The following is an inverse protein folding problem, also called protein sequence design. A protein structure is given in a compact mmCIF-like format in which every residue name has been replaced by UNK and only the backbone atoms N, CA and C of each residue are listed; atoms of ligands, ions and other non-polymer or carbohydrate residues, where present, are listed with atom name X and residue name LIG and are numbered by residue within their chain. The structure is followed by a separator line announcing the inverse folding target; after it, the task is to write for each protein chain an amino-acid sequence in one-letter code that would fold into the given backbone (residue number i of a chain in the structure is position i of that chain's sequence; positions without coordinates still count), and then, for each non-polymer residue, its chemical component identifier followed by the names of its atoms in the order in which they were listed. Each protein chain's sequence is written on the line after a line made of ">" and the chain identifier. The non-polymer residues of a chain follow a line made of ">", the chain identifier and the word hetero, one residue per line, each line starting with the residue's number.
data_IF_298945939296
#
_entry.id   IF_298945939296
#
_cell.length_a   1.000
_cell.length_b   1.000
_cell.length_c   1.000
_cell.angle_alpha   90.00
_cell.angle_beta   90.00
_cell.angle_gamma   90.00
#
_symmetry.space_group_name_H-M   'P 1'
#
loop_
_entity.id
_entity.type
_entity.pdbx_description
1 polymer ?
#
# COMPACT_ATOMS: atom_id res chain seq x y z
N UNK A 1 -25.52 25.55 -23.74
CA UNK A 1 -24.49 25.62 -23.13
C UNK A 1 -23.97 25.65 -21.18
N UNK A 2 -24.49 26.41 -21.09
CA UNK A 2 -24.24 26.54 -19.90
C UNK A 2 -24.93 25.55 -18.90
N UNK A 3 -25.67 24.52 -19.18
CA UNK A 3 -26.14 23.29 -18.56
C UNK A 3 -25.15 22.25 -17.65
N UNK A 4 -23.85 22.59 -18.32
CA UNK A 4 -22.36 21.53 -18.15
C UNK A 4 -22.48 21.86 -16.47
N UNK A 5 -22.63 23.05 -16.05
CA UNK A 5 -22.30 23.32 -14.78
C UNK A 5 -22.48 23.06 -13.54
N UNK A 6 -23.79 21.98 -14.12
CA UNK A 6 -24.40 20.96 -13.27
C UNK A 6 -23.24 20.20 -12.64
N UNK A 7 -22.59 20.67 -11.88
CA UNK A 7 -21.30 19.80 -11.06
C UNK A 7 -22.01 18.66 -10.07
N UNK A 8 -22.58 17.29 -10.87
CA UNK A 8 -22.98 16.29 -10.02
C UNK A 8 -22.14 16.24 -8.90
N UNK A 9 -22.68 16.81 -7.68
CA UNK A 9 -22.16 16.38 -6.09
C UNK A 9 -21.65 15.24 -6.45
N UNK A 10 -19.90 15.24 -6.31
CA UNK A 10 -19.17 13.94 -6.37
C UNK A 10 -19.22 13.32 -4.56
N UNK A 11 -19.56 12.17 -4.57
CA UNK A 11 -19.51 11.73 -3.15
C UNK A 11 -17.80 11.38 -2.97
N UNK A 12 -17.15 12.26 -1.91
CA UNK A 12 -15.58 12.33 -1.63
C UNK A 12 -15.76 10.91 -0.48
N UNK A 13 -14.78 10.57 -0.88
CA UNK A 13 -14.22 9.80 -0.13
C UNK A 13 -12.68 9.61 0.39
N UNK A 14 -12.44 8.97 1.55
CA UNK A 14 -11.06 9.26 1.75
C UNK A 14 -10.64 8.33 2.85
N UNK A 15 -9.62 7.39 2.50
CA UNK A 15 -9.11 6.02 2.41
C UNK A 15 -8.04 5.90 2.64
N UNK A 16 -7.25 5.35 3.47
CA UNK A 16 -5.84 4.79 3.32
C UNK A 16 -5.43 3.73 2.08
N UNK A 17 -4.16 3.74 2.45
CA UNK A 17 -3.86 2.89 1.50
C UNK A 17 -3.74 1.37 1.75
N UNK A 18 -3.63 1.04 3.28
CA UNK A 18 -4.02 -0.30 3.81
C UNK A 18 -5.55 -0.51 3.89
N UNK A 19 -6.51 0.25 3.94
CA UNK A 19 -7.26 0.14 4.20
C UNK A 19 -8.19 0.16 2.79
N UNK A 20 -8.05 0.56 1.96
CA UNK A 20 -7.99 -0.01 0.02
C UNK A 20 -7.78 -1.39 -0.39
N UNK A 21 -6.62 -1.38 0.06
CA UNK A 21 -5.95 -2.70 -0.47
C UNK A 21 -6.41 -3.96 0.56
N UNK A 22 -7.02 -3.48 1.41
CA UNK A 22 -8.21 -5.27 2.10
C UNK A 22 -8.97 -4.98 1.26
N UNK A 23 -9.79 -4.18 1.53
CA UNK A 23 -10.95 -4.29 1.13
C UNK A 23 -11.45 -4.77 -0.19
N UNK A 24 -10.15 -4.67 -1.18
CA UNK A 24 -10.38 -5.06 -2.32
C UNK A 24 -9.49 -6.35 -2.26
N UNK A 25 -8.74 -6.61 -2.38
CA UNK A 25 -8.50 -8.36 -2.13
C UNK A 25 -8.75 -9.13 -1.36
N UNK A 26 -9.20 -8.45 -0.11
CA UNK A 26 -10.09 -9.46 0.27
C UNK A 26 -12.02 -9.59 0.48
N UNK A 27 -12.05 -8.57 -0.05
CA UNK A 27 -13.35 -8.82 -0.23
C UNK A 27 -14.34 -9.79 -0.69
N UNK A 28 -13.50 -11.07 -0.67
CA UNK A 28 -14.00 -12.57 -1.02
C UNK A 28 -13.51 -13.71 -0.45
N UNK A 29 -12.99 -12.90 0.74
CA UNK A 29 -12.13 -13.94 2.07
C UNK A 29 -12.98 -13.72 3.25
N UNK A 30 -13.68 -14.87 3.55
CA UNK A 30 -14.26 -14.90 4.75
C UNK A 30 -14.17 -15.67 6.06
N UNK A 31 -12.59 -16.03 5.50
CA UNK A 31 -11.58 -16.63 6.66
C UNK A 31 -11.18 -15.68 7.22
N UNK A 32 -11.33 -14.57 7.57
CA UNK A 32 -10.25 -13.77 8.44
C UNK A 32 -10.46 -14.02 10.05
N UNK A 33 -10.44 -14.93 10.13
CA UNK A 33 -10.63 -15.19 11.82
C UNK A 33 -8.45 -15.47 12.11
N UNK A 34 -8.76 -14.40 13.07
CA UNK A 34 -7.13 -14.74 13.73
C UNK A 34 -7.36 -14.73 15.05
N UNK A 35 -6.88 -15.25 16.11
CA UNK A 35 -7.02 -15.56 17.25
C UNK A 35 -6.64 -14.41 17.66
N UNK A 36 -7.48 -13.69 18.70
CA UNK A 36 -7.17 -12.35 19.44
C UNK A 36 -6.33 -12.15 20.45
N UNK A 37 -5.66 -13.56 20.86
CA UNK A 37 -4.82 -13.80 21.88
C UNK A 37 -3.48 -13.48 21.80
N UNK A 38 -2.87 -12.35 22.26
CA UNK A 38 -1.48 -11.92 22.55
C UNK A 38 -1.02 -11.08 21.18
N UNK A 39 -2.12 -10.56 20.86
CA UNK A 39 -2.12 -9.84 19.50
C UNK A 39 -1.63 -8.09 19.67
N UNK A 40 -1.48 -7.86 20.96
CA UNK A 40 -1.19 -6.71 21.09
C UNK A 40 0.14 -6.81 21.44
N UNK A 41 0.42 -7.57 21.87
CA UNK A 41 1.99 -7.85 22.07
C UNK A 41 2.84 -8.23 20.74
N UNK A 42 1.98 -8.85 20.14
CA UNK A 42 2.82 -9.64 18.81
C UNK A 42 2.76 -7.79 18.20
N UNK A 43 2.30 -6.84 17.89
CA UNK A 43 1.44 -5.50 17.47
C UNK A 43 3.00 -4.46 18.12
N UNK A 44 2.91 -5.02 19.20
CA UNK A 44 3.92 -4.19 19.83
C UNK A 44 5.74 -4.74 19.31
N UNK A 45 6.27 -6.02 19.64
CA UNK A 45 6.80 -6.42 18.89
C UNK A 45 7.17 -6.28 18.01
N UNK A 46 6.43 -6.39 16.82
CA UNK A 46 6.26 -5.79 15.51
C UNK A 46 6.60 -4.52 15.47
N UNK A 47 6.09 -3.41 16.14
CA UNK A 47 6.57 -1.88 15.52
C UNK A 47 7.90 -1.76 16.44
N UNK A 48 8.25 -2.51 17.37
CA UNK A 48 10.01 -2.07 17.36
C UNK A 48 10.77 -2.74 17.12
N UNK A 49 10.41 -3.58 16.25
CA UNK A 49 11.62 -4.40 15.29
C UNK A 49 11.39 -3.40 13.98
N UNK A 50 10.24 -3.05 13.45
CA UNK A 50 9.90 -2.50 12.10
C UNK A 50 10.69 -1.43 12.35
N UNK A 51 11.11 -0.27 13.66
CA UNK A 51 11.78 0.98 13.63
C UNK A 51 13.18 0.94 13.58
N UNK A 52 13.67 -0.51 14.42
CA UNK A 52 15.18 -0.99 14.14
C UNK A 52 15.20 -1.18 12.72
N UNK A 53 14.79 -1.82 12.06
CA UNK A 53 15.10 -1.93 10.74
C UNK A 53 15.25 -0.54 9.83
N UNK A 54 14.37 0.51 10.26
CA UNK A 54 13.93 1.42 9.66
C UNK A 54 15.97 2.54 10.06
N UNK A 55 16.26 2.07 11.38
CA UNK A 55 17.25 3.13 12.22
C UNK A 55 18.86 2.20 11.20
N UNK A 56 18.64 1.03 10.91
CA UNK A 56 19.91 0.26 10.51
C UNK A 56 20.20 0.81 9.29
N UNK A 57 18.87 1.56 8.48
CA UNK A 57 19.05 1.65 6.81
C UNK A 57 19.86 3.01 7.21
N UNK A 58 20.79 3.25 5.60
CA UNK A 58 21.89 4.04 6.10
C UNK A 58 20.96 5.51 5.68
N UNK A 59 21.88 6.71 5.62
CA UNK A 59 21.58 7.88 5.10
C UNK A 59 20.68 8.14 3.73
N UNK A 60 20.58 7.12 2.85
CA UNK A 60 19.94 7.09 1.63
C UNK A 60 18.41 6.55 1.85
N UNK A 61 18.03 6.37 2.94
CA UNK A 61 16.91 6.11 3.55
C UNK A 61 16.15 6.96 4.30
N UNK A 62 14.88 7.50 3.73
CA UNK A 62 13.97 8.08 4.46
C UNK A 62 12.72 7.10 5.24
N UNK A 63 12.83 7.51 6.45
CA UNK A 63 11.14 6.38 6.53
C UNK A 63 10.70 7.24 7.03
N UNK A 64 9.25 6.58 6.75
CA UNK A 64 7.75 7.27 7.35
C UNK A 64 7.73 8.60 6.47
N UNK A 65 7.11 8.11 5.12
CA UNK A 65 7.10 8.84 4.20
C UNK A 65 5.41 8.95 4.01
N UNK A 66 5.07 10.15 4.31
CA UNK A 66 3.53 10.61 3.84
C UNK A 66 3.59 11.15 2.56
N UNK A 67 2.20 10.51 1.92
CA UNK A 67 2.19 10.34 0.87
C UNK A 67 0.53 10.50 0.14
N UNK A 68 -0.12 11.24 -0.79
CA UNK A 68 -1.68 11.37 -0.96
C UNK A 68 -1.75 11.67 -2.05
N UNK A 69 -2.81 11.02 -2.61
CA UNK A 69 -3.28 11.14 -3.98
C UNK A 69 -4.81 10.57 -3.89
N UNK A 70 -5.10 11.69 -5.56
CA UNK A 70 -6.31 12.20 -5.60
C UNK A 70 -7.11 11.37 -7.03
N UNK A 71 -7.94 10.53 -7.03
CA UNK A 71 -8.50 9.85 -8.08
C UNK A 71 -9.59 10.20 -8.31
N UNK A 72 -10.33 10.19 -9.55
CA UNK A 72 -11.44 10.93 -9.60
C UNK A 72 -12.29 9.44 -10.46
N UNK A 73 -13.15 8.94 -9.99
CA UNK A 73 -13.76 7.76 -11.27
C UNK A 73 -15.35 7.79 -11.13
N UNK A 74 -15.86 7.86 -12.21
CA UNK A 74 -17.54 8.02 -12.29
C UNK A 74 -18.03 9.45 -10.57
N UNK A 75 -18.93 8.91 -10.35
CA UNK A 75 -19.23 9.96 -8.97
C UNK A 75 -18.19 9.95 -8.33
N UNK A 76 -17.07 9.51 -7.94
CA UNK A 76 -16.44 9.16 -7.16
C UNK A 76 -15.33 10.19 -6.67
N UNK A 77 -14.75 10.79 -5.60
CA UNK A 77 -13.70 11.62 -5.90
C UNK A 77 -12.86 10.94 -4.41
N UNK A 78 -11.76 9.98 -4.26
CA UNK A 78 -10.91 9.64 -3.34
C UNK A 78 -9.89 9.73 -3.31
N UNK A 79 -9.67 10.53 -1.66
CA UNK A 79 -8.34 11.13 -1.46
C UNK A 79 -7.90 9.79 -0.84
N UNK A 80 -6.75 9.31 -1.25
CA UNK A 80 -5.98 8.18 -0.92
C UNK A 80 -4.84 8.31 -0.40
N UNK A 81 -4.61 8.37 1.05
CA UNK A 81 -3.47 8.40 1.80
C UNK A 81 -2.51 7.04 2.64
N UNK A 82 -1.11 7.59 3.11
CA UNK A 82 -0.89 6.64 3.66
C UNK A 82 0.43 7.07 3.96
N UNK A 83 1.45 6.07 4.63
CA UNK A 83 2.87 6.10 4.62
C UNK A 83 3.67 5.08 4.16
N UNK A 84 4.70 5.26 3.29
CA UNK A 84 5.85 4.69 3.08
C UNK A 84 6.84 4.17 4.14
N UNK A 85 6.89 2.88 3.94
CA UNK A 85 7.77 2.53 5.44
C UNK A 85 9.31 3.08 5.27
N UNK A 86 9.97 3.07 3.98
CA UNK A 86 10.82 3.87 3.58
C UNK A 86 11.23 4.15 2.25
N UNK A 87 11.51 4.50 1.61
CA UNK A 87 12.54 5.51 0.21
C UNK A 87 13.44 5.46 0.33
N UNK A 88 14.34 4.31 -0.61
CA UNK A 88 15.61 4.78 -0.71
C UNK A 88 15.98 4.82 -1.81
N UNK A 89 17.50 6.13 -1.72
CA UNK A 89 17.74 6.77 -2.99
C UNK A 89 18.85 6.10 -3.31
N UNK A 90 18.84 4.85 -4.76
CA UNK A 90 19.93 4.31 -5.27
C UNK A 90 20.77 5.01 -6.46
N UNK A 91 21.78 4.35 -6.73
CA UNK A 91 22.09 4.77 -7.89
C UNK A 91 21.83 4.93 -8.90
N UNK A 92 20.80 3.52 -9.38
CA UNK A 92 20.14 3.31 -10.09
C UNK A 92 18.50 3.66 -10.30
N UNK A 93 18.29 4.55 -9.01
CA UNK A 93 16.96 5.29 -9.08
C UNK A 93 16.16 5.15 -7.57
N UNK A 94 14.85 5.67 -7.90
CA UNK A 94 14.15 5.21 -6.04
C UNK A 94 13.64 3.47 -5.85
N UNK A 95 14.03 2.72 -4.75
CA UNK A 95 13.06 1.98 -4.29
C UNK A 95 12.59 2.23 -2.99
N UNK A 96 10.84 2.09 -3.14
CA UNK A 96 9.73 1.64 -2.35
C UNK A 96 9.89 0.47 -1.36
N UNK A 97 10.31 0.93 0.14
CA UNK A 97 10.47 -0.03 1.27
C UNK A 97 9.11 -0.77 1.74
N UNK A 98 8.23 -1.64 2.06
CA UNK A 98 7.48 -1.90 2.95
C UNK A 98 7.84 -3.19 3.46
N UNK A 99 7.97 -2.65 4.91
CA UNK A 99 8.54 -4.00 5.82
C UNK A 99 7.18 -4.58 6.51
N UNK A 100 7.93 -5.84 6.97
CA UNK A 100 6.25 -6.96 7.44
C UNK A 100 7.24 -7.23 8.54
N UNK A 101 6.57 -7.40 9.62
CA UNK A 101 7.46 -7.93 10.64
C UNK A 101 6.59 -9.49 11.08
N UNK A 102 6.82 -10.42 11.11
CA UNK A 102 6.29 -11.73 11.19
C UNK A 102 6.75 -13.20 11.90
N UNK A 103 5.89 -14.12 12.51
CA UNK A 103 6.28 -15.02 12.94
C UNK A 103 6.85 -16.00 12.18
N UNK A 104 5.84 -15.89 10.69
CA UNK A 104 6.70 -17.29 9.70
C UNK A 104 8.32 -17.13 9.26
N UNK A 105 8.80 -18.74 9.29
CA UNK A 105 10.21 -18.49 8.92
C UNK A 105 9.89 -17.69 7.74
N UNK A 106 11.20 -16.68 7.30
CA UNK A 106 11.22 -15.61 6.15
C UNK A 106 11.70 -16.79 5.07
N UNK A 107 12.64 -17.73 5.51
CA UNK A 107 12.83 -18.32 3.99
C UNK A 107 12.28 -19.32 3.11
N UNK A 108 11.05 -19.50 4.24
CA UNK A 108 9.73 -20.42 3.68
C UNK A 108 9.29 -19.31 2.59
N UNK A 109 9.23 -17.98 2.37
CA UNK A 109 8.46 -17.15 1.91
C UNK A 109 8.82 -17.70 0.42
N UNK A 110 8.12 -17.52 -0.20
CA UNK A 110 8.59 -18.11 -2.13
C UNK A 110 8.16 -17.02 -3.10
N UNK A 111 7.09 -16.25 -2.47
CA UNK A 111 6.82 -14.64 -2.74
C UNK A 111 5.84 -13.72 -1.70
N UNK A 112 5.61 -12.87 -1.94
CA UNK A 112 5.66 -11.48 -1.19
C UNK A 112 3.80 -11.93 -1.18
N UNK A 113 3.22 -11.15 -0.13
CA UNK A 113 1.88 -11.80 0.04
C UNK A 113 1.55 -10.91 -0.77
N UNK A 114 0.17 -10.66 -1.58
CA UNK A 114 -0.48 -10.08 -2.35
C UNK A 114 -0.90 -8.88 -1.70
N UNK A 115 -1.34 -8.78 -0.70
CA UNK A 115 -2.03 -7.60 0.17
C UNK A 115 -0.65 -6.64 0.42
N UNK A 116 0.36 -7.22 1.09
CA UNK A 116 1.56 -6.46 1.62
C UNK A 116 2.09 -6.12 -0.14
N UNK A 117 2.00 -6.46 -1.15
CA UNK A 117 2.97 -6.26 -2.35
C UNK A 117 1.93 -5.04 -2.95
N UNK A 118 0.18 -5.04 -2.94
CA UNK A 118 -0.61 -4.52 -3.59
C UNK A 118 -0.32 -3.02 -2.66
N UNK A 119 0.16 -2.89 -1.28
CA UNK A 119 0.47 -1.96 -0.48
C UNK A 119 1.63 -1.58 -1.06
N UNK A 120 2.66 -1.97 -1.42
CA UNK A 120 3.74 -1.00 -1.88
C UNK A 120 3.98 -0.70 -3.32
N UNK A 121 2.98 -1.25 -4.02
CA UNK A 121 2.51 -0.65 -5.44
C UNK A 121 1.87 0.01 -5.26
N UNK A 122 1.07 0.84 -4.30
CA UNK A 122 0.30 1.98 -4.21
C UNK A 122 1.10 2.85 -4.19
N UNK A 123 2.06 2.64 -3.34
CA UNK A 123 3.05 3.75 -2.40
C UNK A 123 4.24 4.10 -3.86
N UNK A 124 4.17 2.88 -4.50
CA UNK A 124 5.00 3.19 -5.67
C UNK A 124 4.71 4.06 -6.85
N UNK A 125 3.70 3.92 -6.91
CA UNK A 125 2.39 4.80 -7.88
C UNK A 125 2.19 5.90 -7.32
N UNK A 126 1.95 5.90 -6.08
CA UNK A 126 1.98 7.61 -5.58
C UNK A 126 2.83 8.25 -5.86
N UNK A 127 4.31 7.51 -5.56
CA UNK A 127 5.49 8.55 -5.35
C UNK A 127 6.15 8.69 -6.85
N UNK A 128 5.91 7.60 -7.26
CA UNK A 128 6.47 8.11 -8.83
C UNK A 128 5.49 9.19 -9.67
N UNK A 129 3.96 9.21 -8.90
CA UNK A 129 3.23 10.30 -9.76
C UNK A 129 3.85 11.80 -9.29
N UNK A 130 3.45 11.85 -8.33
CA UNK A 130 4.35 13.06 -7.25
C UNK A 130 5.59 13.49 -7.84
N UNK A 131 6.70 12.73 -7.86
CA UNK A 131 7.89 13.11 -7.98
C UNK A 131 8.22 12.88 -9.59
N UNK A 132 6.99 12.53 -10.85
CA UNK A 132 7.02 12.79 -12.13
C UNK A 132 8.14 11.78 -12.39
N UNK A 133 8.13 10.53 -12.09
CA UNK A 133 9.23 9.90 -11.99
C UNK A 133 8.73 7.82 -13.32
N UNK A 134 9.75 8.04 -14.02
CA UNK A 134 9.36 6.49 -15.07
C UNK A 134 9.34 5.74 -14.76
N UNK A 135 10.11 5.25 -13.29
CA UNK A 135 10.00 3.80 -12.94
C UNK A 135 10.47 3.66 -11.39
N UNK A 136 10.28 3.04 -10.57
CA UNK A 136 10.58 2.63 -9.41
C UNK A 136 10.77 1.56 -9.24
N UNK A 137 11.78 1.07 -7.92
CA UNK A 137 12.00 -0.30 -7.24
C UNK A 137 10.64 -0.69 -6.49
N UNK A 138 10.03 -1.26 -6.16
CA UNK A 138 9.44 -2.03 -4.97
C UNK A 138 10.27 -3.11 -3.84
N UNK A 139 9.74 -2.92 -3.08
CA UNK A 139 10.49 -3.78 -2.44
C UNK A 139 9.77 -4.25 -1.18
N UNK A 140 10.05 -5.22 -0.81
CA UNK A 140 9.31 -6.02 0.50
C UNK A 140 10.13 -6.64 1.37
N UNK A 141 10.48 -5.99 2.62
CA UNK A 141 11.33 -6.71 3.59
C UNK A 141 10.80 -7.21 4.64
N UNK A 142 10.58 -8.89 4.48
CA UNK A 142 10.15 -9.48 5.85
C UNK A 142 11.18 -9.54 6.59
N UNK A 143 10.56 -9.27 8.36
CA UNK A 143 11.69 -9.83 8.98
C UNK A 143 10.75 -10.75 10.46
N UNK A 144 11.40 -11.93 10.74
CA UNK A 144 11.24 -12.51 11.38
C UNK A 144 11.16 -11.94 12.92
N UNK A 145 10.16 -11.82 13.71
CA UNK A 145 9.83 -11.00 14.96
C UNK A 145 10.62 -11.73 16.06
N UNK A 146 10.80 -12.74 15.95
CA UNK A 146 12.08 -13.90 17.10
C UNK A 146 13.36 -13.79 16.68
N UNK A 147 13.80 -13.86 15.54
CA UNK A 147 14.83 -14.57 15.12
C UNK A 147 15.73 -13.22 14.13
N UNK A 148 14.78 -12.14 13.96
CA UNK A 148 15.43 -10.82 13.41
C UNK A 148 16.17 -11.39 12.13
N UNK A 149 16.00 -12.37 11.40
CA UNK A 149 16.10 -13.15 9.83
C UNK A 149 15.54 -11.67 8.97
N UNK A 150 16.09 -11.25 8.17
CA UNK A 150 15.57 -10.85 7.06
C UNK A 150 15.40 -11.54 5.74
N UNK A 151 14.24 -11.39 4.99
CA UNK A 151 14.45 -11.55 3.47
C UNK A 151 13.73 -10.39 2.33
N UNK A 152 14.25 -9.82 1.62
CA UNK A 152 14.15 -9.06 0.64
C UNK A 152 13.53 -9.56 -0.60
N UNK A 153 11.78 -9.35 -1.04
CA UNK A 153 11.85 -9.52 -2.40
C UNK A 153 11.92 -7.73 -3.33
N UNK A 154 12.73 -7.84 -4.49
CA UNK A 154 12.39 -6.60 -5.33
C UNK A 154 12.24 -7.13 -6.63
N UNK A 155 11.37 -5.81 -6.94
CA UNK A 155 10.96 -5.79 -8.60
C UNK A 155 11.14 -4.48 -9.07
N UNK A 156 11.44 -3.99 -10.24
CA UNK A 156 10.98 -3.09 -10.96
C UNK A 156 9.88 -2.79 -11.97
N UNK A 157 8.80 -1.81 -11.43
CA UNK A 157 8.05 -1.07 -12.22
C UNK A 157 8.10 -0.15 -13.07
N UNK A 158 7.52 0.25 -14.16
CA UNK A 158 7.61 1.68 -14.84
C UNK A 158 6.42 1.74 -14.26
N UNK A 159 6.05 3.45 -14.41
CA UNK A 159 4.91 4.23 -14.04
C UNK A 159 4.01 3.88 -15.03
N UNK A 160 4.03 3.39 -16.08
CA UNK A 160 2.52 2.79 -17.33
C UNK A 160 2.28 1.81 -16.40
N UNK A 161 2.98 0.53 -15.77
CA UNK A 161 2.48 -0.37 -15.40
C UNK A 161 1.94 -0.19 -14.21
N UNK A 162 2.38 0.83 -13.11
CA UNK A 162 1.74 1.00 -11.87
C UNK A 162 0.67 1.78 -12.52
N UNK A 163 0.26 2.87 -13.15
CA UNK A 163 -0.87 3.27 -13.55
C UNK A 163 -2.14 2.12 -13.90
N UNK A 164 -1.54 1.70 -14.27
CA UNK A 164 -2.23 0.40 -15.11
C UNK A 164 -3.29 -0.38 -13.89
N UNK A 165 -2.33 -0.90 -13.37
CA UNK A 165 -2.41 -1.80 -12.03
C UNK A 165 -2.74 -0.75 -10.80
N UNK A 166 -2.70 0.36 -10.44
CA UNK A 166 -3.53 1.40 -10.00
C UNK A 166 -5.20 1.64 -10.46
N UNK A 167 -4.96 1.81 -11.85
CA UNK A 167 -6.35 1.97 -11.57
C UNK A 167 -7.09 0.65 -12.34
N UNK A 168 -7.21 -0.62 -12.33
CA UNK A 168 -7.88 -1.40 -12.22
C UNK A 168 -8.08 -1.68 -10.59
N UNK A 169 -7.09 -1.14 -9.72
CA UNK A 169 -7.07 -1.88 -8.17
C UNK A 169 -8.74 -0.60 -7.82
N UNK A 170 -8.71 0.67 -8.30
CA UNK A 170 -9.46 1.69 -7.89
C UNK A 170 -10.49 1.38 -8.62
N UNK A 171 -10.99 1.05 -9.61
CA UNK A 171 -11.99 0.42 -10.94
C UNK A 171 -12.91 -0.67 -9.86
N UNK A 172 -11.80 -1.86 -9.27
CA UNK A 172 -12.60 -2.89 -8.63
C UNK A 172 -13.21 -1.92 -6.90
N UNK A 173 -12.34 -1.25 -6.35
CA UNK A 173 -13.19 -0.36 -5.51
C UNK A 173 -14.21 0.57 -5.75
N UNK A 174 -14.29 1.10 -6.67
CA UNK A 174 -15.40 2.14 -7.40
C UNK A 174 -16.74 1.11 -7.19
N UNK A 175 -16.29 -0.08 -7.63
CA UNK A 175 -17.86 -1.17 -8.21
C UNK A 175 -18.55 -1.26 -7.33
N UNK A 176 -17.43 -1.63 -5.66
CA UNK A 176 -17.76 -1.98 -4.45
C UNK A 176 -18.42 -0.72 -3.68
N UNK A 177 -17.69 0.75 -3.61
CA UNK A 177 -18.71 1.47 -3.05
C UNK A 177 -20.12 2.15 -3.88
N UNK A 178 -20.25 1.90 -4.95
CA UNK A 178 -20.90 2.41 -5.99
C UNK A 178 -22.32 0.89 -5.30
N UNK A 179 -21.92 0.06 -5.04
CA UNK A 179 -23.33 -1.05 -4.78
C UNK A 179 -23.14 -0.91 -2.74
N UNK A 180 -22.47 -0.28 -1.82
CA UNK A 180 -22.17 -0.14 -1.08
C UNK A 180 -23.13 0.96 -0.94
N UNK A 181 -23.17 2.66 -1.62
CA UNK A 181 -23.75 3.42 -1.42
C UNK A 181 -25.39 3.55 -1.72
N UNK A 182 -25.06 2.58 -2.88
CA UNK A 182 -27.13 2.50 -3.13
C UNK A 182 -27.43 1.76 -2.16
N UNK A 183 -27.05 0.87 -1.81
CA UNK A 183 -27.74 -0.32 -0.96
C UNK A 183 -27.77 -0.12 0.53
N UNK A 184 -27.26 1.05 1.13
CA UNK A 184 -26.81 1.36 2.74
C UNK A 184 -28.42 2.14 3.12
N UNK A 185 -29.20 2.22 2.40
CA UNK A 185 -30.52 3.34 2.53
C UNK A 185 -31.73 2.26 4.25
#
# INVERSE_FOLDING_TARGET
>A
MEGSLMTEAQSKIRISVRNLVEFVLRSGDLDNRRSQGGKKEAMQAGSRLHRKIQKRMGADYRSEVALKHQVREDEFSILLEGRADGIITETSGIVIDEIKCIYMDVERLEEPDPVHLAQALCYGYMYASEQDLDSVGIQLTYCNIETEQIRRFRQAKTREELEEWFQGLIHEYVKWARYLYHHSI
#
